data_IF_549686063104
#
_entry.id   IF_549686063104
#
_cell.length_a   1.000
_cell.length_b   1.000
_cell.length_c   1.000
_cell.angle_alpha   90.00
_cell.angle_beta   90.00
_cell.angle_gamma   90.00
#
_symmetry.space_group_name_H-M   'P 1'
#
loop_
_entity.id
_entity.type
_entity.pdbx_description
1 polymer ?
#
# COMPACT_ATOMS: atom_id res chain seq x y z
N UNK A 1 -18.66 1.05 -9.50
CA UNK A 1 -17.91 1.70 -10.43
C UNK A 1 -16.97 3.09 -10.51
N UNK A 2 -17.56 4.21 -9.83
CA UNK A 2 -16.54 5.27 -9.48
C UNK A 2 -15.16 4.49 -8.30
N UNK A 3 -15.89 4.09 -7.31
CA UNK A 3 -14.60 3.56 -5.95
C UNK A 3 -14.27 2.47 -6.94
N UNK A 4 -14.33 2.02 -7.57
CA UNK A 4 -13.67 0.48 -8.25
C UNK A 4 -12.79 1.13 -9.34
N UNK A 5 -13.00 2.08 -9.88
CA UNK A 5 -12.25 2.62 -11.17
C UNK A 5 -10.94 3.27 -10.16
N UNK A 6 -11.31 4.20 -9.04
CA UNK A 6 -10.34 4.70 -7.73
C UNK A 6 -9.71 3.81 -7.84
N UNK A 7 -9.78 2.65 -6.95
CA UNK A 7 -9.27 1.32 -6.47
C UNK A 7 -8.40 0.88 -7.62
N UNK A 8 -8.73 0.71 -8.40
CA UNK A 8 -8.41 0.06 -9.47
C UNK A 8 -6.56 1.24 -10.38
N UNK A 9 -7.09 2.12 -10.27
CA UNK A 9 -6.14 3.70 -10.99
C UNK A 9 -4.89 3.28 -9.66
N UNK A 10 -5.28 3.87 -8.36
CA UNK A 10 -4.50 3.28 -7.11
C UNK A 10 -3.71 2.20 -7.12
N UNK A 11 -4.11 0.56 -7.26
CA UNK A 11 -2.91 0.21 -7.35
C UNK A 11 -2.84 -0.57 -8.18
N UNK A 12 -2.88 -0.04 -9.93
CA UNK A 12 -2.04 -0.11 -11.05
C UNK A 12 -0.77 1.10 -10.80
N UNK A 13 -1.22 2.80 -10.51
CA UNK A 13 0.09 3.43 -10.77
C UNK A 13 -0.53 4.49 -10.25
N UNK A 14 -0.27 4.67 -8.24
CA UNK A 14 -0.76 5.34 -7.55
C UNK A 14 -0.38 6.94 -7.69
N UNK A 15 -1.38 7.91 -7.50
CA UNK A 15 -1.08 9.34 -7.51
C UNK A 15 -1.49 10.26 -6.35
N UNK A 16 -1.37 11.03 -6.21
CA UNK A 16 -2.03 11.91 -5.07
C UNK A 16 -3.37 12.29 -5.39
N UNK A 17 -3.92 12.57 -6.51
CA UNK A 17 -4.70 12.87 -7.10
C UNK A 17 -5.63 11.62 -7.02
N UNK A 18 -5.54 10.18 -7.60
CA UNK A 18 -5.84 9.15 -7.67
C UNK A 18 -6.77 8.93 -5.86
N UNK A 19 -5.37 8.84 -5.06
CA UNK A 19 -5.76 8.96 -3.58
C UNK A 19 -6.39 9.42 -2.84
N UNK A 20 -6.49 11.10 -3.58
CA UNK A 20 -7.92 11.86 -3.02
C UNK A 20 -9.23 11.74 -3.72
N UNK A 21 -9.65 11.08 -4.84
CA UNK A 21 -10.53 10.86 -5.04
C UNK A 21 -10.89 9.67 -4.81
N UNK A 22 -10.26 8.61 -4.71
CA UNK A 22 -10.66 7.22 -3.62
C UNK A 22 -10.64 7.74 -2.04
N UNK A 23 -10.30 8.49 -1.80
CA UNK A 23 -10.69 9.04 0.12
C UNK A 23 -11.91 9.59 -0.23
N UNK A 24 -12.32 10.51 -1.54
CA UNK A 24 -13.61 11.49 -1.41
C UNK A 24 -14.74 10.32 -1.89
N UNK A 25 -14.64 9.41 -1.94
CA UNK A 25 -15.30 7.91 -2.46
C UNK A 25 -16.08 7.53 -0.94
N UNK A 26 -14.95 7.11 -0.24
CA UNK A 26 -14.92 6.39 0.82
C UNK A 26 -15.35 6.94 2.10
N UNK A 27 -15.56 8.57 2.04
CA UNK A 27 -15.81 9.45 2.93
C UNK A 27 -17.46 9.24 3.54
N UNK A 28 -18.16 8.91 2.32
CA UNK A 28 -19.77 9.08 2.33
C UNK A 28 -19.74 7.38 2.81
N UNK A 29 -19.11 6.49 1.61
CA UNK A 29 -19.40 5.25 2.48
C UNK A 29 -19.11 4.70 3.75
N UNK A 30 -18.05 5.91 4.43
CA UNK A 30 -18.05 5.29 6.28
C UNK A 30 -18.86 6.34 7.03
N UNK A 31 -19.50 7.30 6.83
CA UNK A 31 -20.40 7.80 7.10
C UNK A 31 -21.80 7.34 7.51
N UNK A 32 -22.59 6.39 6.88
CA UNK A 32 -22.81 5.36 7.06
C UNK A 32 -23.06 4.07 7.61
N UNK A 33 -21.71 3.80 7.96
CA UNK A 33 -21.31 3.16 8.84
C UNK A 33 -21.89 2.78 10.70
N UNK A 34 -21.87 1.63 11.20
CA UNK A 34 -22.61 2.21 12.59
C UNK A 34 -21.72 2.31 13.47
N UNK A 35 -21.26 2.98 14.91
CA UNK A 35 -19.97 3.53 15.36
C UNK A 35 -19.15 2.46 16.20
N UNK A 36 -19.46 0.51 15.60
CA UNK A 36 -19.01 -0.40 16.01
C UNK A 36 -17.74 -0.24 14.61
N UNK A 37 -18.48 -0.28 14.12
CA UNK A 37 -17.73 -0.59 12.59
C UNK A 37 -16.75 0.39 12.06
N UNK A 38 -16.79 1.73 12.26
CA UNK A 38 -16.39 2.47 12.17
C UNK A 38 -14.53 2.82 11.67
N UNK A 39 -13.98 1.66 12.87
CA UNK A 39 -12.24 1.87 13.19
C UNK A 39 -11.68 1.32 11.74
N UNK A 40 -12.62 0.30 11.30
CA UNK A 40 -11.59 -0.10 9.90
C UNK A 40 -12.04 0.40 9.02
N UNK A 41 -13.07 1.78 8.43
CA UNK A 41 -13.30 2.81 7.81
C UNK A 41 -11.71 4.04 8.21
N UNK A 42 -12.12 4.24 9.85
CA UNK A 42 -10.82 5.56 9.97
C UNK A 42 -9.89 4.62 9.43
N UNK A 43 -9.51 3.35 9.96
CA UNK A 43 -7.83 2.81 9.20
C UNK A 43 -7.69 3.10 7.55
N UNK A 44 -8.65 2.52 7.05
CA UNK A 44 -8.41 2.68 5.54
C UNK A 44 -8.48 3.91 5.11
N UNK A 45 -9.04 5.41 5.58
CA UNK A 45 -8.52 6.80 5.65
C UNK A 45 -6.99 6.95 6.16
N UNK A 46 -6.99 6.31 6.90
CA UNK A 46 -5.51 6.89 7.34
C UNK A 46 -4.52 6.21 6.64
N UNK A 47 -4.77 5.36 6.35
CA UNK A 47 -3.44 4.36 5.39
C UNK A 47 -3.17 5.61 4.52
N UNK A 48 -4.55 5.71 3.72
CA UNK A 48 -4.68 6.85 1.89
C UNK A 48 -3.89 8.35 2.42
N UNK A 49 -4.27 8.84 3.67
CA UNK A 49 -3.68 10.06 4.07
C UNK A 49 -2.30 9.47 4.20
N UNK A 50 -1.39 8.65 4.81
CA UNK A 50 -0.17 8.26 5.47
C UNK A 50 0.74 8.25 3.34
N UNK A 51 0.06 7.38 2.55
CA UNK A 51 0.38 6.87 1.16
C UNK A 51 -0.22 7.99 0.08
N UNK A 52 -0.61 9.44 0.79
CA UNK A 52 -0.61 10.37 -0.13
C UNK A 52 0.35 11.11 -0.06
N UNK A 53 0.22 10.89 1.68
CA UNK A 53 1.70 12.13 2.11
C UNK A 53 2.97 11.56 1.55
N UNK A 54 3.46 10.70 1.47
CA UNK A 54 4.25 9.55 0.88
C UNK A 54 4.36 10.00 -0.56
N UNK A 55 3.19 9.68 -1.55
CA UNK A 55 3.02 10.02 -2.73
C UNK A 55 4.16 11.76 -3.32
N UNK A 56 2.70 12.65 -2.68
CA UNK A 56 3.27 13.77 -2.26
C UNK A 56 4.56 14.66 -2.21
N UNK A 57 5.29 14.15 -1.17
CA UNK A 57 6.22 14.60 -0.87
C UNK A 57 7.92 13.56 -2.07
N UNK A 58 7.43 12.40 -2.40
CA UNK A 58 7.93 11.98 -3.83
C UNK A 58 7.88 12.88 -4.51
N UNK A 59 6.46 13.41 -5.26
CA UNK A 59 6.52 13.88 -6.51
C UNK A 59 7.08 15.49 -6.07
N UNK A 60 7.20 15.94 -4.88
CA UNK A 60 7.84 17.64 -4.84
C UNK A 60 9.56 17.22 -4.85
N UNK A 61 9.96 16.10 -4.99
CA UNK A 61 11.42 16.18 -4.99
C UNK A 61 11.75 15.25 -6.47
N UNK A 62 10.72 14.91 -7.12
CA UNK A 62 11.23 14.37 -8.16
C UNK A 62 11.02 14.79 -9.59
N UNK A 63 11.67 15.08 -10.69
CA UNK A 63 11.33 15.86 -11.76
C UNK A 63 10.28 15.24 -12.34
N UNK A 64 9.31 15.87 -13.48
CA UNK A 64 8.35 14.82 -14.24
C UNK A 64 8.69 14.01 -15.03
N UNK A 65 10.39 14.27 -15.75
CA UNK A 65 10.76 12.78 -16.42
C UNK A 65 10.83 11.38 -15.28
N UNK A 66 11.22 11.74 -14.17
CA UNK A 66 11.66 10.86 -13.19
C UNK A 66 10.39 10.17 -12.16
N UNK A 67 9.52 10.96 -12.69
CA UNK A 67 8.09 10.35 -11.96
C UNK A 67 7.06 9.16 -13.53
N UNK A 68 7.46 10.16 -14.37
CA UNK A 68 7.07 9.00 -15.72
C UNK A 68 7.60 8.34 -15.68
N UNK A 69 9.22 7.92 -15.46
CA UNK A 69 10.09 6.72 -15.76
C UNK A 69 9.48 5.48 -14.70
N UNK A 70 9.77 6.07 -13.14
CA UNK A 70 8.79 4.85 -12.08
C UNK A 70 7.04 4.73 -12.48
N UNK A 71 6.16 5.69 -12.78
CA UNK A 71 4.89 5.41 -13.45
C UNK A 71 5.05 3.88 -14.43
N UNK A 72 6.06 4.25 -15.00
CA UNK A 72 5.87 3.39 -16.47
C UNK A 72 6.37 2.09 -16.39
N UNK A 73 7.23 2.10 -14.95
CA UNK A 73 7.71 0.70 -14.27
C UNK A 73 7.13 -0.02 -13.64
N UNK A 74 6.38 0.55 -13.00
CA UNK A 74 4.57 -0.01 -11.99
C UNK A 74 4.10 -0.58 -12.81
N UNK A 75 3.34 0.11 -13.89
CA UNK A 75 2.79 -0.61 -15.00
C UNK A 75 3.15 -1.73 -15.46
N UNK A 76 4.32 -2.20 -15.93
CA UNK A 76 5.00 -3.21 -16.41
C UNK A 76 4.81 -4.34 -15.15
N UNK A 77 5.28 -4.18 -14.03
CA UNK A 77 4.58 -5.07 -12.75
C UNK A 77 3.54 -5.63 -11.92
N UNK A 78 1.97 -4.63 -13.07
CA UNK A 78 1.19 -4.81 -12.75
C UNK A 78 0.30 -5.88 -12.96
N UNK A 79 0.80 -6.90 -13.17
CA UNK A 79 0.09 -8.60 -12.81
C UNK A 79 -1.35 -8.31 -11.50
N UNK A 80 -2.18 -7.19 -11.45
CA UNK A 80 -2.70 -6.67 -10.33
C UNK A 80 -4.26 -7.02 -10.74
N UNK A 81 -4.66 -6.93 -11.55
CA UNK A 81 -6.30 -7.29 -12.12
C UNK A 81 -6.83 -8.43 -12.24
N UNK A 82 -6.10 -9.49 -12.00
CA UNK A 82 -6.75 -11.27 -11.64
C UNK A 82 -7.23 -11.28 -10.64
N UNK A 83 -6.31 -10.17 -9.24
CA UNK A 83 -6.43 -10.56 -7.84
C UNK A 83 -8.04 -10.04 -7.36
N UNK A 84 -7.98 -8.64 -8.34
CA UNK A 84 -9.62 -8.33 -7.65
C UNK A 84 -10.83 -8.82 -7.50
N UNK A 85 -10.66 -9.64 -8.43
CA UNK A 85 -12.29 -10.56 -8.12
C UNK A 85 -12.04 -11.42 -6.92
N UNK A 86 -10.96 -12.16 -6.76
CA UNK A 86 -10.88 -12.73 -5.53
C UNK A 86 -10.49 -12.24 -4.20
N UNK A 87 -10.50 -10.72 -4.14
CA UNK A 87 -9.79 -9.69 -3.61
C UNK A 87 -11.25 -9.92 -2.38
N UNK A 88 -12.16 -9.51 -2.76
CA UNK A 88 -13.27 -9.30 -2.74
C UNK A 88 -13.72 -10.51 -1.38
N UNK A 89 -13.67 -11.33 -2.18
CA UNK A 89 -14.18 -12.59 -1.54
C UNK A 89 -13.05 -12.96 -0.63
N UNK A 90 -12.12 -12.90 -0.49
CA UNK A 90 -10.93 -14.17 0.57
C UNK A 90 -9.68 -13.40 0.83
N UNK A 91 -9.61 -12.33 1.56
CA UNK A 91 -8.85 -11.23 2.23
C UNK A 91 -8.13 -12.35 3.32
N UNK A 92 -7.70 -13.32 3.57
CA UNK A 92 -6.80 -14.39 4.75
C UNK A 92 -6.01 -14.79 3.73
N UNK A 93 -6.51 -15.31 2.08
CA UNK A 93 -5.49 -15.93 1.19
C UNK A 93 -4.37 -15.44 0.04
N UNK A 94 -4.36 -13.65 0.43
CA UNK A 94 -3.94 -12.81 -0.18
C UNK A 94 -2.73 -12.70 0.69
N UNK A 95 -3.43 -12.22 1.91
CA UNK A 95 -2.12 -12.04 3.08
C UNK A 95 -1.23 -12.98 3.55
N UNK A 96 -1.78 -14.42 3.61
CA UNK A 96 -1.04 -15.61 3.53
C UNK A 96 -0.52 -15.60 2.17
N UNK A 97 -0.63 -15.28 1.01
CA UNK A 97 0.24 -15.40 -0.23
C UNK A 97 1.24 -14.62 -0.38
N UNK A 98 0.93 -13.30 0.49
CA UNK A 98 1.73 -12.02 0.39
C UNK A 98 3.06 -12.26 1.61
N UNK A 99 2.69 -12.94 2.34
CA UNK A 99 3.10 -13.12 3.99
C UNK A 99 4.42 -14.22 2.85
N UNK A 100 3.77 -15.58 2.72
CA UNK A 100 4.45 -16.49 2.42
C UNK A 100 5.12 -16.81 1.23
N UNK A 101 5.60 -15.90 0.17
CA UNK A 101 6.40 -16.05 -0.66
C UNK A 101 6.34 -15.14 -1.88
N UNK A 102 5.39 -14.04 -2.26
CA UNK A 102 4.55 -13.54 -3.27
C UNK A 102 5.46 -12.15 -3.38
N UNK A 103 6.38 -11.28 -2.54
CA UNK A 103 7.42 -10.32 -2.06
C UNK A 103 8.68 -10.87 -3.07
N UNK A 104 9.16 -11.73 -3.14
CA UNK A 104 10.43 -12.27 -3.55
C UNK A 104 10.44 -12.25 -5.10
N UNK A 105 9.34 -12.85 -5.36
CA UNK A 105 9.52 -12.77 -7.51
C UNK A 105 9.14 -11.62 -7.72
N UNK A 106 7.91 -11.10 -7.44
CA UNK A 106 7.84 -9.76 -7.47
C UNK A 106 9.29 -8.46 -7.55
N UNK A 107 9.82 -8.44 -6.27
CA UNK A 107 10.78 -7.66 -6.03
C UNK A 107 12.09 -8.24 -6.93
N UNK A 108 12.67 -9.39 -7.59
CA UNK A 108 13.36 -9.82 -8.57
C UNK A 108 12.93 -8.78 -10.11
N UNK A 109 11.52 -8.70 -10.20
CA UNK A 109 11.59 -8.22 -11.61
C UNK A 109 11.87 -6.33 -11.68
N UNK A 110 11.72 -6.06 -10.60
CA UNK A 110 12.21 -4.58 -10.15
C UNK A 110 13.48 -4.23 -9.63
N UNK A 111 14.40 -5.34 -9.99
CA UNK A 111 15.88 -5.84 -9.61
C UNK A 111 16.45 -5.47 -10.79
N UNK A 112 16.09 -5.28 -12.24
CA UNK A 112 16.63 -4.43 -13.63
C UNK A 112 16.66 -3.18 -13.56
N UNK A 113 16.40 -2.11 -12.19
CA UNK A 113 16.52 -1.23 -12.49
C UNK A 113 18.05 -0.61 -12.39
N UNK A 114 18.85 0.45 -13.30
CA UNK A 114 19.97 0.64 -12.89
C UNK A 114 20.04 2.10 -13.66
N UNK A 115 19.44 3.16 -12.52
CA UNK A 115 19.88 4.51 -12.83
C UNK A 115 18.80 5.30 -12.08
N UNK A 116 19.11 5.73 -11.32
CA UNK A 116 18.44 6.99 -10.52
C UNK A 116 19.98 7.43 -9.06
N UNK A 117 20.94 8.24 -9.22
CA UNK A 117 21.61 8.64 -8.25
C UNK A 117 21.39 9.73 -7.93
N UNK A 118 20.36 10.62 -8.14
CA UNK A 118 20.44 12.08 -7.58
C UNK A 118 19.94 12.42 -6.76
N UNK A 119 19.07 11.38 -5.70
CA UNK A 119 17.46 11.63 -5.35
C UNK A 119 17.83 11.15 -3.50
N UNK A 120 18.80 10.30 -2.90
CA UNK A 120 19.01 9.94 -1.54
C UNK A 120 18.91 10.49 -0.44
N UNK A 121 19.71 11.59 -0.78
CA UNK A 121 19.60 13.05 0.32
C UNK A 121 18.13 13.68 0.86
N UNK A 122 17.57 13.74 -0.38
CA UNK A 122 16.48 14.70 -0.14
C UNK A 122 15.37 13.97 0.34
N UNK A 123 14.99 11.99 -0.27
CA UNK A 123 13.93 11.32 0.03
C UNK A 123 14.74 10.47 1.26
N UNK A 124 15.64 10.82 2.27
CA UNK A 124 16.52 9.79 3.17
C UNK A 124 15.19 10.15 4.31
N UNK A 125 14.69 11.45 4.47
CA UNK A 125 13.55 11.52 5.65
C UNK A 125 12.03 11.12 5.19
N UNK A 126 11.74 11.17 4.06
CA UNK A 126 10.95 10.86 3.52
C UNK A 126 10.49 9.05 3.60
N UNK A 127 11.70 8.67 2.73
CA UNK A 127 11.55 7.26 3.55
C UNK A 127 11.76 6.93 4.92
N UNK A 128 12.00 7.24 5.50
CA UNK A 128 12.59 7.22 7.22
C UNK A 128 10.98 7.19 7.86
N UNK A 129 10.87 8.22 7.55
CA UNK A 129 9.08 8.48 7.98
C UNK A 129 8.16 7.57 7.93
N UNK A 130 7.87 6.98 6.34
CA UNK A 130 7.34 5.82 5.69
C UNK A 130 7.57 4.65 5.92
N UNK A 131 8.87 4.35 6.42
CA UNK A 131 9.12 3.15 7.10
C UNK A 131 8.92 3.13 8.68
N UNK A 132 8.83 4.13 9.31
CA UNK A 132 8.68 4.14 10.39
C UNK A 132 7.10 3.63 11.04
N UNK A 133 6.04 4.30 10.48
CA UNK A 133 4.81 3.97 9.71
C UNK A 133 4.21 2.69 9.36
N UNK A 134 4.72 2.87 8.64
CA UNK A 134 5.08 1.18 7.66
C UNK A 134 4.86 0.08 8.85
N UNK A 135 6.17 -0.10 9.58
CA UNK A 135 6.28 -1.06 10.86
C UNK A 135 5.52 -1.19 11.86
N UNK A 136 4.86 0.23 12.63
CA UNK A 136 3.33 0.23 13.25
C UNK A 136 2.22 -0.49 12.79
N UNK A 137 2.15 0.08 11.53
CA UNK A 137 0.44 -0.68 10.73
C UNK A 137 0.56 -2.08 10.53
N UNK A 138 1.75 -2.80 10.34
CA UNK A 138 2.16 -4.23 9.56
C UNK A 138 2.37 -5.30 11.44
N UNK A 139 2.97 -4.21 12.23
CA UNK A 139 2.80 -5.10 13.58
C UNK A 139 1.32 -5.01 13.83
N UNK A 140 0.47 -4.40 13.51
CA UNK A 140 -1.02 -3.83 14.12
C UNK A 140 -1.87 -5.68 13.39
N UNK A 141 -1.40 -5.44 11.65
CA UNK A 141 -1.69 -6.35 10.93
C UNK A 141 -1.64 -7.68 10.89
N UNK A 142 -0.38 -7.88 11.45
CA UNK A 142 -0.31 -8.93 12.27
C UNK A 142 -0.86 -9.59 13.15
N UNK A 143 -1.18 -8.72 14.09
CA UNK A 143 -1.60 -8.88 15.42
C UNK A 143 -2.97 -9.17 15.01
N UNK A 144 -4.13 -8.55 14.27
CA UNK A 144 -4.99 -9.19 13.81
C UNK A 144 -5.25 -10.79 13.04
N UNK A 145 -3.84 -10.43 12.08
CA UNK A 145 -4.35 -11.72 11.41
C UNK A 145 -3.59 -13.13 12.38
N UNK A 146 -2.48 -13.11 12.81
CA UNK A 146 -1.84 -13.59 13.22
C UNK A 146 -1.63 -13.17 14.94
N UNK A 147 -2.55 -13.53 15.56
CA UNK A 147 -2.66 -13.25 17.14
C UNK A 147 -1.84 -13.98 17.91
N UNK A 148 -1.51 -15.39 17.65
CA UNK A 148 -0.92 -16.49 18.02
C UNK A 148 0.61 -16.49 18.06
N UNK A 149 1.17 -15.89 16.99
CA UNK A 149 2.71 -15.35 16.48
C UNK A 149 3.18 -14.66 17.72
N UNK A 150 4.77 -15.51 17.88
CA UNK A 150 5.48 -14.43 18.76
C UNK A 150 6.02 -13.30 18.77
N UNK A 151 5.66 -11.93 19.84
CA UNK A 151 6.82 -11.02 19.32
C UNK A 151 7.52 -10.97 18.87
N UNK A 152 8.42 -11.75 19.07
CA UNK A 152 10.13 -11.93 18.53
C UNK A 152 10.04 -12.33 16.79
N UNK A 153 9.10 -13.03 16.44
CA UNK A 153 8.88 -13.70 15.38
C UNK A 153 8.44 -12.86 14.71
N UNK A 154 7.34 -12.07 14.62
CA UNK A 154 6.55 -10.81 14.05
C UNK A 154 7.48 -9.59 13.82
N UNK A 155 8.36 -9.30 15.03
CA UNK A 155 9.67 -8.38 14.58
C UNK A 155 10.29 -8.96 13.38
N UNK A 156 11.03 -10.22 13.72
CA UNK A 156 11.61 -10.45 12.74
C UNK A 156 11.19 -10.77 11.51
N UNK A 157 10.20 -10.94 11.27
CA UNK A 157 9.22 -10.90 9.72
C UNK A 157 9.14 -9.41 9.02
N UNK A 158 8.76 -8.02 9.98
CA UNK A 158 8.62 -7.36 9.68
C UNK A 158 10.00 -6.48 8.98
N UNK A 159 10.93 -7.02 10.06
CA UNK A 159 12.54 -6.21 9.88
C UNK A 159 13.00 -6.79 8.70
N UNK A 160 12.73 -8.20 8.38
CA UNK A 160 13.18 -8.57 7.22
C UNK A 160 12.60 -7.81 5.87
N UNK A 161 11.06 -7.47 6.10
CA UNK A 161 10.06 -7.04 5.38
C UNK A 161 10.51 -5.68 4.20
N UNK A 162 11.41 -5.22 5.78
CA UNK A 162 11.52 -3.31 5.29
C UNK A 162 12.96 -3.35 4.94
N UNK A 163 13.95 -4.58 5.43
CA UNK A 163 15.65 -4.89 5.11
C UNK A 163 15.83 -3.71 3.62
N UNK A 164 15.12 -4.37 2.54
CA UNK A 164 15.69 -3.70 1.41
C UNK A 164 15.74 -1.83 1.14
N UNK A 165 14.23 -1.37 1.60
CA UNK A 165 14.12 0.13 2.02
C UNK A 165 15.10 0.75 3.31
N UNK A 166 15.82 -0.23 4.06
CA UNK A 166 16.24 0.37 5.21
C UNK A 166 17.81 0.31 4.15
N UNK A 167 18.34 -0.43 3.41
CA UNK A 167 19.55 -0.60 3.32
C UNK A 167 20.24 0.24 2.21
N UNK A 168 21.50 0.97 3.03
CA UNK A 168 22.24 2.03 1.62
C UNK A 168 22.64 1.04 0.74
N UNK A 169 22.47 -0.02 0.37
CA UNK A 169 22.92 -0.76 -0.34
C UNK A 169 21.79 -0.72 -1.71
N UNK A 170 20.77 -0.79 -1.38
CA UNK A 170 19.43 -0.59 -1.95
C UNK A 170 19.27 0.19 -2.94
N UNK A 171 18.96 0.34 -4.50
CA UNK A 171 18.94 1.11 -5.63
C UNK A 171 17.25 1.82 -5.12
N UNK A 172 18.01 3.63 -4.75
CA UNK A 172 16.64 4.15 -4.13
C UNK A 172 14.93 4.02 -5.11
N UNK A 173 15.09 3.42 -6.47
CA UNK A 173 14.01 3.02 -7.26
C UNK A 173 13.38 2.03 -6.62
N UNK A 174 14.18 0.97 -5.87
CA UNK A 174 13.63 -0.27 -5.60
C UNK A 174 13.10 -0.02 -4.23
N UNK A 175 13.80 0.98 -3.26
CA UNK A 175 13.26 1.33 -1.98
C UNK A 175 11.88 2.36 -2.46
N UNK A 176 11.86 2.70 -3.18
CA UNK A 176 10.17 3.88 -3.63
C UNK A 176 9.72 2.83 -4.12
N UNK A 177 9.42 1.98 -5.07
CA UNK A 177 9.10 0.52 -5.68
C UNK A 177 8.15 -0.50 -4.36
N UNK A 178 8.80 -0.59 -3.52
CA UNK A 178 9.01 -1.55 -1.89
C UNK A 178 7.45 -1.05 -1.39
N UNK A 179 8.19 0.79 -1.25
CA UNK A 179 7.23 1.54 -0.38
C UNK A 179 5.69 1.92 -1.16
N UNK A 180 5.92 2.00 -2.09
CA UNK A 180 4.57 2.20 -2.72
C UNK A 180 4.00 1.11 -2.92
N UNK A 181 4.53 -0.32 -3.15
CA UNK A 181 3.94 -1.62 -2.83
C UNK A 181 2.93 -2.08 -1.32
N UNK A 182 3.61 -1.48 -0.46
CA UNK A 182 3.74 -2.15 0.78
C UNK A 182 2.37 -0.71 1.01
N UNK A 183 2.26 0.07 0.95
CA UNK A 183 1.32 0.89 0.99
C UNK A 183 -0.08 0.72 0.26
N UNK A 184 -0.12 0.07 -1.16
CA UNK A 184 -1.02 -0.31 -1.63
C UNK A 184 -1.54 -1.71 -0.93
N UNK A 185 -0.80 -2.66 -1.01
CA UNK A 185 -1.40 -3.69 0.10
C UNK A 185 -1.64 -3.33 1.29
N UNK A 186 -1.38 -2.59 2.46
CA UNK A 186 -2.53 -2.28 3.28
C UNK A 186 -3.47 -1.41 3.41
N UNK A 187 -3.63 -0.52 2.75
CA UNK A 187 -4.80 0.09 1.96
C UNK A 187 -5.64 -0.92 1.55
N UNK A 188 -5.53 -1.81 0.51
CA UNK A 188 -6.25 -3.00 -0.24
C UNK A 188 -6.89 -3.92 0.97
N UNK A 189 -5.78 -4.23 2.26
CA UNK A 189 -5.77 -5.08 3.32
C UNK A 189 -7.27 -4.44 4.63
N UNK A 190 -6.93 -3.27 4.49
CA UNK A 190 -7.81 -2.40 5.50
C UNK A 190 -9.47 -2.11 4.77
N UNK A 191 -9.43 -2.19 3.49
CA UNK A 191 -11.02 -1.67 2.23
C UNK A 191 -11.79 -2.84 2.97
N UNK A 192 -11.71 -4.34 3.82
CA UNK A 192 -12.51 -5.05 3.62
C UNK A 192 -14.16 -4.67 4.08
N UNK A 193 -14.15 -3.65 5.05
CA UNK A 193 -15.67 -3.03 5.29
C UNK A 193 -16.64 -2.41 3.68
N UNK A 194 -16.08 -2.27 2.96
CA UNK A 194 -16.60 -1.42 1.65
C UNK A 194 -17.12 -2.66 1.56
N UNK A 195 -16.79 -3.76 1.20
CA UNK A 195 -18.21 -4.75 0.72
C UNK A 195 -19.11 -4.69 1.68
N UNK A 196 -18.85 -4.83 3.18
CA UNK A 196 -20.26 -4.15 4.20
C UNK A 196 -21.21 -3.09 4.02
N UNK A 197 -20.28 -2.32 2.93
CA UNK A 197 -21.07 -0.43 3.32
C UNK A 197 -22.44 -0.98 2.22
N UNK A 198 -21.60 -1.04 1.11
CA UNK A 198 -22.29 -1.65 -0.82
C UNK A 198 -24.06 -2.53 0.19
N UNK A 199 -24.02 -3.51 0.47
CA UNK A 199 -24.53 -4.40 0.57
C UNK A 199 -26.24 -3.53 1.78
N UNK A 200 -26.01 -2.66 2.20
CA UNK A 200 -26.58 -1.84 3.11
C UNK A 200 -26.79 -0.87 2.14
N UNK A 201 -26.81 -0.15 1.29
CA UNK A 201 -27.15 0.74 0.42
C UNK A 201 -27.96 0.34 -0.78
N UNK A 202 -27.69 -0.79 -0.86
CA UNK A 202 -28.86 -1.72 -1.78
C UNK A 202 -29.99 -2.16 -0.80
N UNK A 203 -29.67 -2.36 -0.17
CA UNK A 203 -31.43 -2.96 0.82
C UNK A 203 -32.15 -1.73 1.86
N UNK A 204 -31.76 -0.48 1.91
CA UNK A 204 -32.84 1.15 1.95
C UNK A 204 -32.99 1.65 0.62
#
# INVERSE_FOLDING_TARGET
MELETALSQVLACPTPEGLWQLRADLLPLADNLPAGQRKDAVRSLEIAREFHGYLAELRSKMTAREYSQLASRMDVGSVGMLALQDLLTEREHLLKSLFMGGLSEGLMVLATLQYVKAWEAELALTHDQALWWLFEELWRLSGEFRPQMAAGERRKLIDALLAPARSEETEPALKVALLLHLFQVLLLGSLGWVALAWERMSDG
#
